data_IF_392713354642
#
_entry.id   IF_392713354642
#
_cell.length_a   1.000
_cell.length_b   1.000
_cell.length_c   1.000
_cell.angle_alpha   90.00
_cell.angle_beta   90.00
_cell.angle_gamma   90.00
#
_symmetry.space_group_name_H-M   'P 1'
#
loop_
_entity.id
_entity.type
_entity.pdbx_description
1 polymer ?
#
# COMPACT_ATOMS: atom_id res chain seq x y z
N UNK A 1 14.10 -8.39 16.54
CA UNK A 1 12.81 -9.21 16.82
C UNK A 1 12.03 -8.99 17.96
N UNK A 2 11.05 -9.26 17.18
CA UNK A 2 9.65 -8.88 18.48
C UNK A 2 9.89 -9.61 19.73
N UNK A 3 9.96 -9.26 20.65
CA UNK A 3 10.31 -10.19 21.86
C UNK A 3 8.48 -11.03 22.66
N UNK A 4 8.02 -10.74 21.42
CA UNK A 4 6.51 -11.62 21.85
C UNK A 4 5.98 -12.80 21.09
N UNK A 5 7.02 -12.67 20.40
CA UNK A 5 6.31 -13.98 19.17
C UNK A 5 6.52 -15.18 19.99
N UNK A 6 5.40 -16.05 19.57
CA UNK A 6 5.55 -17.85 20.64
C UNK A 6 6.38 -18.73 19.43
N UNK A 7 7.01 -18.15 18.21
CA UNK A 7 7.68 -19.22 17.37
C UNK A 7 7.90 -18.53 16.21
N UNK A 8 8.48 -19.61 15.40
CA UNK A 8 8.82 -18.65 13.68
C UNK A 8 9.95 -18.17 13.33
N UNK A 9 10.14 -17.77 12.12
CA UNK A 9 11.62 -17.79 11.53
C UNK A 9 11.09 -16.28 10.75
N UNK A 10 11.82 -15.42 11.01
CA UNK A 10 11.57 -14.06 10.11
C UNK A 10 12.41 -13.80 8.92
N UNK A 11 13.48 -15.35 8.72
CA UNK A 11 14.03 -15.06 7.40
C UNK A 11 13.46 -16.42 6.31
N UNK A 12 12.83 -16.85 6.72
CA UNK A 12 11.65 -17.72 5.90
C UNK A 12 10.12 -18.05 5.91
N UNK A 13 9.81 -18.00 7.00
CA UNK A 13 8.18 -17.66 7.42
C UNK A 13 7.38 -17.08 6.01
N UNK A 14 7.95 -15.46 5.94
CA UNK A 14 7.16 -14.41 4.98
C UNK A 14 7.09 -14.84 3.65
N UNK A 15 8.52 -15.78 3.22
CA UNK A 15 8.70 -15.91 1.75
C UNK A 15 7.61 -17.07 1.54
N UNK A 16 7.48 -18.15 2.43
CA UNK A 16 6.70 -19.26 2.48
C UNK A 16 5.32 -18.73 2.08
N UNK A 17 4.66 -17.93 3.02
CA UNK A 17 3.24 -17.48 3.26
C UNK A 17 2.90 -16.55 1.64
N UNK A 18 4.11 -15.68 1.28
CA UNK A 18 3.83 -14.42 0.34
C UNK A 18 3.62 -15.81 -1.16
N UNK A 19 4.56 -16.57 -1.01
CA UNK A 19 4.19 -17.68 -2.12
C UNK A 19 2.93 -18.22 -2.05
N UNK A 20 2.90 -19.25 -1.22
CA UNK A 20 1.04 -19.51 -0.95
C UNK A 20 0.13 -18.55 -1.57
N UNK A 21 -0.10 -17.53 -0.95
CA UNK A 21 -0.63 -16.31 -1.15
C UNK A 21 -1.07 -15.94 -3.06
N UNK A 22 -0.08 -16.26 -3.09
CA UNK A 22 0.31 -15.83 -4.83
C UNK A 22 -0.37 -17.32 -5.59
N UNK A 23 0.02 -18.25 -5.14
CA UNK A 23 -0.59 -19.34 -5.61
C UNK A 23 -2.46 -19.11 -5.25
N UNK A 24 -2.78 -19.40 -4.02
CA UNK A 24 -4.11 -19.15 -4.00
C UNK A 24 -4.44 -18.47 -4.75
N UNK A 25 -4.24 -17.24 -5.23
CA UNK A 25 -4.93 -15.87 -5.52
C UNK A 25 -4.90 -16.88 -7.37
N UNK A 26 -4.18 -16.93 -8.19
CA UNK A 26 -3.62 -17.40 -9.24
C UNK A 26 -4.77 -18.90 -9.18
N UNK A 27 -5.01 -20.07 -8.46
CA UNK A 27 -5.80 -21.01 -8.54
C UNK A 27 -7.44 -20.39 -8.68
N UNK A 28 -7.60 -19.51 -7.74
CA UNK A 28 -8.79 -19.10 -8.05
C UNK A 28 -9.25 -18.07 -8.76
N UNK A 29 -8.61 -16.86 -9.00
CA UNK A 29 -8.38 -16.69 -10.81
C UNK A 29 -8.97 -17.18 -11.90
N UNK A 30 -8.01 -18.69 -11.91
CA UNK A 30 -7.93 -19.64 -13.10
C UNK A 30 -9.37 -20.47 -12.74
N UNK A 31 -10.30 -20.40 -11.51
CA UNK A 31 -11.82 -21.21 -11.25
C UNK A 31 -12.81 -19.71 -11.63
N UNK A 32 -12.49 -18.66 -11.38
CA UNK A 32 -13.31 -17.49 -12.08
C UNK A 32 -13.50 -17.44 -13.00
N UNK A 33 -12.17 -17.41 -13.91
CA UNK A 33 -12.70 -17.09 -15.45
C UNK A 33 -13.00 -18.78 -16.25
N UNK A 34 -12.83 -19.33 -15.63
CA UNK A 34 -13.55 -21.09 -16.12
C UNK A 34 -14.52 -21.17 -15.52
N UNK A 35 -15.39 -21.02 -15.13
CA UNK A 35 -16.60 -21.11 -14.53
C UNK A 35 -17.64 -19.85 -14.23
N UNK A 36 -17.16 -18.81 -13.77
CA UNK A 36 -18.26 -17.62 -13.67
C UNK A 36 -17.97 -16.69 -14.25
N UNK A 37 -16.71 -16.09 -14.89
CA UNK A 37 -16.31 -14.64 -15.81
C UNK A 37 -17.41 -14.83 -16.78
N UNK A 38 -18.03 -15.57 -17.65
CA UNK A 38 -18.63 -15.99 -18.95
C UNK A 38 -19.77 -14.83 -18.64
N UNK A 39 -20.33 -15.40 -17.61
CA UNK A 39 -22.07 -14.88 -17.13
C UNK A 39 -21.98 -14.13 -16.02
N UNK A 40 -21.11 -13.79 -15.19
CA UNK A 40 -21.34 -12.66 -14.50
C UNK A 40 -20.48 -11.42 -15.20
N UNK A 41 -19.52 -11.56 -15.93
CA UNK A 41 -19.51 -10.83 -16.71
C UNK A 41 -18.11 -9.33 -15.98
N UNK A 42 -17.59 -10.02 -14.36
CA UNK A 42 -17.12 -9.28 -13.41
C UNK A 42 -15.74 -9.37 -13.72
N UNK A 43 -14.46 -9.16 -13.13
CA UNK A 43 -13.27 -8.59 -13.03
C UNK A 43 -12.59 -9.21 -11.62
N UNK A 44 -11.61 -9.53 -11.73
CA UNK A 44 -10.61 -10.27 -10.54
C UNK A 44 -9.33 -9.70 -11.11
N UNK A 45 -8.54 -9.37 -9.20
CA UNK A 45 -7.43 -8.37 -9.58
C UNK A 45 -7.29 -8.63 -7.58
N UNK A 46 -5.80 -7.77 -7.47
CA UNK A 46 -5.25 -7.63 -6.44
C UNK A 46 -5.18 -6.47 -5.69
N UNK A 47 -5.00 -6.53 -4.35
CA UNK A 47 -4.75 -4.87 -3.97
C UNK A 47 -3.54 -5.30 -3.34
N UNK A 48 -2.64 -4.04 -3.45
CA UNK A 48 -1.51 -4.10 -2.83
C UNK A 48 -1.08 -2.90 -2.25
N UNK A 49 -0.48 -3.17 -0.94
CA UNK A 49 0.17 -1.30 -0.34
C UNK A 49 1.48 -1.36 -1.00
N UNK A 50 1.41 -0.19 -1.05
CA UNK A 50 2.95 0.35 -1.86
C UNK A 50 3.08 2.21 -0.91
N UNK A 51 4.38 2.47 -0.27
CA UNK A 51 4.78 3.74 -0.43
C UNK A 51 5.68 4.07 -1.63
N UNK A 52 5.06 5.53 -1.58
CA UNK A 52 6.78 6.15 -2.84
C UNK A 52 7.81 5.94 -1.74
N UNK A 53 8.57 6.55 -2.70
CA UNK A 53 10.22 6.43 -2.19
C UNK A 53 11.05 7.14 -2.80
N UNK A 54 11.46 8.06 -2.54
CA UNK A 54 12.47 9.47 -2.86
C UNK A 54 13.72 8.94 -2.14
N UNK A 55 14.75 8.20 -3.25
CA UNK A 55 16.30 8.38 -2.82
C UNK A 55 16.88 9.26 -1.66
N UNK A 56 17.56 8.84 -0.54
CA UNK A 56 17.80 10.29 0.42
C UNK A 56 18.91 11.19 -0.19
N UNK A 57 19.51 10.23 -0.99
CA UNK A 57 20.82 11.43 -1.72
C UNK A 57 20.47 10.82 -3.32
N UNK A 58 21.67 11.94 -3.96
CA UNK A 58 21.60 11.18 -5.63
C UNK A 58 22.76 10.43 -5.32
N UNK A 59 22.92 9.86 -4.78
CA UNK A 59 23.95 8.36 -5.22
C UNK A 59 23.09 7.26 -5.69
N UNK A 60 24.04 6.60 -6.57
CA UNK A 60 23.65 5.48 -7.41
C UNK A 60 22.91 4.32 -6.71
N UNK A 61 23.69 4.34 -5.56
CA UNK A 61 23.19 3.56 -4.24
C UNK A 61 21.86 3.54 -3.71
N UNK A 62 21.71 5.06 -3.90
CA UNK A 62 19.95 5.06 -3.22
C UNK A 62 18.81 5.24 -4.32
N UNK A 63 19.56 5.48 -5.27
CA UNK A 63 18.43 5.21 -5.97
C UNK A 63 18.28 3.38 -6.73
N UNK A 64 19.65 2.54 -6.45
CA UNK A 64 19.51 1.03 -6.32
C UNK A 64 18.51 0.74 -5.26
N UNK A 65 18.63 1.26 -4.27
CA UNK A 65 18.07 1.28 -3.27
C UNK A 65 16.26 1.12 -3.19
N UNK A 66 16.26 2.22 -3.89
CA UNK A 66 14.84 3.19 -4.28
C UNK A 66 14.10 1.80 -4.99
N UNK A 67 14.47 1.18 -6.16
CA UNK A 67 14.21 0.00 -6.64
C UNK A 67 14.42 -1.43 -6.10
N UNK A 68 15.36 -1.69 -5.34
CA UNK A 68 15.51 -2.84 -4.42
C UNK A 68 13.95 -2.50 -3.18
N UNK A 69 13.36 -1.42 -3.09
CA UNK A 69 12.80 -1.54 -1.94
C UNK A 69 11.63 -1.63 -2.80
N UNK A 70 11.10 -1.49 -4.25
CA UNK A 70 10.01 -1.26 -4.55
C UNK A 70 9.78 -2.57 -5.27
N UNK A 71 10.86 -3.13 -5.17
CA UNK A 71 10.96 -4.87 -5.58
C UNK A 71 10.26 -5.47 -4.49
N UNK A 72 11.04 -5.07 -3.30
CA UNK A 72 10.14 -5.81 -2.10
C UNK A 72 9.01 -5.35 -1.34
N UNK A 73 8.18 -4.90 -2.00
CA UNK A 73 6.85 -4.35 -1.88
C UNK A 73 5.61 -4.83 -3.11
N UNK A 74 5.55 -3.89 -4.02
CA UNK A 74 4.92 -3.99 -5.13
C UNK A 74 5.29 -5.41 -5.53
N UNK A 75 6.72 -4.83 -6.28
CA UNK A 75 7.03 -5.78 -7.09
C UNK A 75 6.62 -7.74 -6.07
N UNK A 76 7.09 -7.55 -5.35
CA UNK A 76 7.38 -9.03 -4.98
C UNK A 76 5.66 -9.91 -5.21
N UNK A 77 4.72 -9.54 -5.22
CA UNK A 77 3.46 -9.46 -5.85
C UNK A 77 2.63 -9.38 -6.61
N UNK A 78 2.99 -8.10 -7.22
CA UNK A 78 3.03 -7.85 -8.50
C UNK A 78 3.35 -8.30 -10.43
N UNK A 79 4.74 -8.76 -9.47
CA UNK A 79 5.58 -8.92 -10.48
C UNK A 79 5.35 -10.40 -10.92
N UNK A 80 5.23 -11.41 -10.21
CA UNK A 80 4.57 -13.04 -10.36
C UNK A 80 3.21 -12.70 -11.33
N UNK A 81 2.50 -11.62 -11.04
CA UNK A 81 1.33 -11.87 -11.97
C UNK A 81 1.90 -11.21 -13.01
N UNK A 82 2.46 -10.72 -13.49
CA UNK A 82 2.98 -9.98 -14.73
C UNK A 82 3.91 -10.90 -15.25
N UNK A 83 4.93 -11.58 -15.06
CA UNK A 83 6.25 -11.90 -15.61
C UNK A 83 6.07 -13.52 -15.27
N UNK A 84 5.71 -14.50 -14.52
CA UNK A 84 5.48 -16.37 -13.63
C UNK A 84 6.78 -16.06 -12.99
N UNK A 85 7.63 -14.90 -12.27
CA UNK A 85 8.48 -14.69 -11.85
C UNK A 85 8.76 -13.92 -10.26
N UNK A 86 9.38 -13.50 -9.57
CA UNK A 86 9.61 -12.62 -8.30
C UNK A 86 10.38 -11.52 -9.18
N UNK A 87 11.09 -10.37 -8.86
CA UNK A 87 12.21 -9.88 -8.87
C UNK A 87 13.10 -10.22 -8.95
N UNK A 88 14.67 -10.31 -9.79
CA UNK A 88 15.46 -10.53 -9.82
C UNK A 88 16.49 -10.09 -8.47
N UNK A 89 16.14 -8.88 -8.29
CA UNK A 89 16.51 -8.12 -6.62
C UNK A 89 16.19 -8.79 -5.83
N UNK A 90 15.02 -9.30 -5.24
CA UNK A 90 14.75 -10.24 -4.70
C UNK A 90 15.19 -11.85 -4.87
N UNK A 91 15.11 -12.40 -6.25
CA UNK A 91 15.97 -14.12 -6.31
C UNK A 91 17.81 -13.52 -5.93
N UNK A 92 18.37 -12.51 -6.28
CA UNK A 92 19.93 -11.93 -5.83
C UNK A 92 20.09 -12.55 -4.22
N UNK A 93 18.89 -11.39 -3.42
CA UNK A 93 19.28 -10.72 -2.04
C UNK A 93 18.76 -11.98 -0.93
N UNK A 94 17.95 -12.88 -1.64
CA UNK A 94 17.24 -13.86 -0.91
C UNK A 94 17.00 -15.39 -0.79
N UNK A 95 18.11 -15.39 -2.05
CA UNK A 95 18.43 -16.75 -2.67
C UNK A 95 17.49 -17.84 -2.55
N UNK A 96 18.16 -18.86 -1.83
CA UNK A 96 17.14 -20.38 -1.75
C UNK A 96 16.14 -20.08 -0.80
N UNK A 97 16.06 -19.08 0.02
CA UNK A 97 14.73 -18.75 0.82
C UNK A 97 13.71 -17.98 0.62
N UNK A 98 14.07 -17.85 -0.95
CA UNK A 98 12.63 -17.74 -1.71
C UNK A 98 12.32 -19.02 -2.83
N UNK A 99 11.06 -18.95 -2.15
CA UNK A 99 10.47 -20.32 -3.09
C UNK A 99 10.93 -20.28 -4.78
N UNK A 100 11.02 -21.51 -5.41
CA UNK A 100 11.10 -21.38 -6.53
C UNK A 100 9.18 -21.71 -6.97
N UNK A 101 8.90 -20.83 -8.55
CA UNK A 101 7.64 -21.55 -9.05
C UNK A 101 8.13 -23.03 -9.96
N UNK A 102 7.16 -23.95 -10.10
CA UNK A 102 7.54 -24.58 -11.20
C UNK A 102 6.76 -24.31 -12.55
N UNK A 103 6.79 -24.85 -13.65
CA UNK A 103 7.00 -24.08 -14.69
C UNK A 103 5.34 -24.00 -14.88
N UNK A 104 4.54 -25.06 -14.82
CA UNK A 104 2.76 -25.18 -14.27
C UNK A 104 2.58 -23.24 -13.51
N UNK A 105 3.05 -23.58 -12.40
CA UNK A 105 2.90 -22.44 -11.07
C UNK A 105 2.98 -21.31 -11.83
N UNK A 106 4.25 -20.98 -12.39
CA UNK A 106 4.36 -19.53 -12.99
C UNK A 106 3.43 -19.00 -14.36
N UNK A 107 2.71 -20.12 -15.33
CA UNK A 107 2.13 -20.05 -16.35
C UNK A 107 0.19 -19.43 -15.65
N UNK A 108 0.09 -20.38 -14.54
CA UNK A 108 -0.86 -19.97 -13.98
C UNK A 108 -0.91 -18.56 -13.18
N UNK A 109 -0.05 -18.04 -12.99
CA UNK A 109 0.12 -16.62 -12.12
C UNK A 109 0.35 -15.65 -13.08
N UNK A 110 0.89 -15.82 -14.55
CA UNK A 110 1.03 -14.82 -15.22
C UNK A 110 -0.20 -14.23 -16.03
N UNK A 111 -0.76 -13.31 -16.10
CA UNK A 111 -1.58 -12.18 -16.59
C UNK A 111 -2.89 -12.79 -15.76
N UNK A 112 -2.72 -13.10 -14.86
CA UNK A 112 -4.00 -13.84 -13.11
C UNK A 112 -4.42 -12.54 -12.79
N UNK A 113 -4.27 -11.43 -13.38
CA UNK A 113 -5.14 -10.09 -12.67
C UNK A 113 -5.57 -8.79 -13.73
N UNK A 114 -6.93 -8.96 -13.64
CA UNK A 114 -7.61 -7.93 -15.08
C UNK A 114 -7.20 -6.41 -14.09
N UNK A 115 -7.06 -6.19 -13.29
CA UNK A 115 -6.77 -4.58 -12.50
C UNK A 115 -5.65 -5.08 -11.58
N UNK A 116 -5.11 -3.72 -10.85
CA UNK A 116 -4.05 -3.90 -9.65
C UNK A 116 -5.04 -2.20 -8.69
N UNK A 117 -5.44 -3.00 -7.66
CA UNK A 117 -5.08 -2.67 -6.76
C UNK A 117 -4.37 -1.40 -5.94
N UNK A 118 -4.00 -0.20 -5.86
CA UNK A 118 -2.85 0.30 -4.97
C UNK A 118 -3.78 0.71 -3.79
N UNK A 119 -2.97 0.39 -2.63
CA UNK A 119 -2.95 0.85 -1.24
C UNK A 119 -1.75 1.96 -0.94
N UNK A 120 -2.29 3.42 -0.64
CA UNK A 120 -1.10 4.19 -0.81
C UNK A 120 -1.65 5.28 0.34
N UNK A 121 -0.53 5.70 1.17
CA UNK A 121 -0.75 6.40 2.27
C UNK A 121 -0.11 7.36 2.34
N UNK A 122 1.43 7.19 2.16
CA UNK A 122 2.45 7.90 2.69
C UNK A 122 3.86 7.97 1.71
N UNK A 123 5.24 8.84 1.95
CA UNK A 123 6.01 8.19 1.50
C UNK A 123 7.63 8.63 2.18
N UNK A 124 8.27 7.72 2.07
CA UNK A 124 10.07 7.69 2.93
C UNK A 124 11.05 8.06 2.05
N UNK A 125 11.69 9.23 2.37
CA UNK A 125 13.04 8.68 1.94
C UNK A 125 13.43 7.18 1.99
N UNK A 126 14.12 6.72 0.78
CA UNK A 126 14.90 5.61 1.24
C UNK A 126 16.42 5.59 0.53
N UNK A 127 17.09 4.60 1.22
CA UNK A 127 18.31 4.98 1.30
C UNK A 127 19.27 3.41 1.59
N UNK A 128 20.19 3.32 0.88
CA UNK A 128 20.98 1.65 0.90
C UNK A 128 22.07 1.68 2.36
N UNK A 129 21.63 0.13 2.82
CA UNK A 129 21.27 0.24 4.51
C UNK A 129 21.94 -1.35 4.09
N UNK A 130 22.94 -2.04 3.63
CA UNK A 130 23.00 -3.23 4.26
C UNK A 130 23.38 -4.06 5.20
N UNK A 131 22.92 -5.20 5.59
CA UNK A 131 22.93 -5.28 7.08
C UNK A 131 24.44 -5.85 7.08
N UNK A 132 24.79 -5.91 8.55
CA UNK A 132 26.33 -6.51 8.92
C UNK A 132 26.40 -7.84 8.34
N UNK A 133 27.76 -8.49 7.91
CA UNK A 133 27.73 -9.79 7.70
C UNK A 133 27.59 -10.91 8.28
N UNK A 134 27.30 -10.34 9.57
CA UNK A 134 27.21 -11.47 10.59
C UNK A 134 25.36 -11.03 11.19
N UNK A 135 25.12 -10.40 10.66
CA UNK A 135 23.89 -10.03 10.56
C UNK A 135 22.98 -11.43 10.46
N UNK A 136 21.50 -11.72 11.83
CA UNK A 136 20.68 -12.86 11.64
C UNK A 136 19.72 -12.13 10.48
N UNK A 137 19.66 -13.53 9.15
CA UNK A 137 18.92 -12.87 7.93
C UNK A 137 17.35 -12.54 8.34
N UNK A 138 17.12 -11.86 8.00
CA UNK A 138 15.15 -11.38 7.98
C UNK A 138 14.91 -10.91 6.87
N UNK A 139 13.77 -11.33 6.50
CA UNK A 139 12.59 -10.50 5.37
C UNK A 139 12.54 -9.21 5.17
N UNK A 140 12.78 -8.57 6.89
CA UNK A 140 12.61 -6.95 6.63
C UNK A 140 13.84 -6.14 6.44
N UNK A 141 15.09 -6.96 6.53
CA UNK A 141 16.55 -6.22 5.83
C UNK A 141 17.26 -6.93 4.61
N UNK A 142 16.16 -7.84 3.86
CA UNK A 142 16.84 -8.46 2.87
C UNK A 142 16.81 -7.72 1.83
N UNK A 143 16.06 -6.41 1.57
CA UNK A 143 16.00 -5.49 0.70
C UNK A 143 17.56 -4.19 0.69
N UNK A 144 18.02 -4.52 1.89
CA UNK A 144 19.21 -3.96 1.95
C UNK A 144 19.00 -2.45 1.54
N UNK A 145 17.94 -1.64 2.28
CA UNK A 145 17.26 -0.90 2.81
C UNK A 145 16.77 -0.65 4.05
N UNK A 146 16.68 1.25 4.22
CA UNK A 146 16.15 1.57 5.25
C UNK A 146 15.86 3.02 4.55
N UNK A 147 14.46 3.52 5.90
CA UNK A 147 13.77 4.32 5.31
C UNK A 147 14.17 5.38 6.32
N UNK A 148 13.77 7.06 5.79
CA UNK A 148 14.06 8.42 6.51
C UNK A 148 12.57 9.06 6.59
N UNK A 149 12.07 9.25 7.86
CA UNK A 149 10.73 10.45 7.39
C UNK A 149 11.34 11.82 6.94
N UNK A 150 12.45 11.95 7.13
CA UNK A 150 13.58 13.14 6.85
C UNK A 150 14.44 13.50 5.93
N UNK A 151 14.84 14.53 5.13
CA UNK A 151 16.51 14.64 4.50
C UNK A 151 16.50 16.22 4.79
N UNK A 152 17.68 16.35 5.95
CA UNK A 152 18.58 17.17 6.17
C UNK A 152 17.27 17.66 7.24
N UNK A 153 17.39 17.25 8.52
CA UNK A 153 16.70 17.19 9.09
C UNK A 153 15.01 18.09 9.00
N UNK A 154 14.53 17.86 7.27
CA UNK A 154 12.95 18.44 6.82
C UNK A 154 12.36 17.09 7.01
N UNK A 155 11.51 16.73 7.26
CA UNK A 155 10.34 16.34 7.52
C UNK A 155 9.69 15.85 5.75
N UNK A 156 9.62 14.99 5.06
CA UNK A 156 8.76 14.61 4.12
C UNK A 156 7.36 15.80 3.23
N UNK A 157 6.45 15.94 4.79
CA UNK A 157 5.70 16.23 4.79
C UNK A 157 4.92 16.29 6.39
N UNK A 158 4.06 17.07 6.34
CA UNK A 158 3.31 17.36 7.28
C UNK A 158 2.88 15.79 7.89
N UNK A 159 2.92 15.42 9.59
CA UNK A 159 2.97 14.51 9.80
C UNK A 159 0.84 13.96 10.62
N UNK A 160 0.71 13.24 10.07
CA UNK A 160 -0.72 12.81 10.94
C UNK A 160 -0.75 12.20 12.24
N UNK A 161 -1.87 11.53 12.28
CA UNK A 161 -2.40 11.23 13.64
C UNK A 161 -1.82 10.32 14.33
N UNK A 162 -1.17 9.28 13.31
CA UNK A 162 -0.12 7.93 13.50
C UNK A 162 1.09 8.28 13.57
N UNK A 163 2.03 7.23 13.97
CA UNK A 163 3.76 7.68 13.85
C UNK A 163 3.96 7.59 12.62
N UNK A 164 3.76 6.38 11.54
CA UNK A 164 4.49 6.10 10.73
C UNK A 164 3.64 7.23 9.29
N UNK A 165 2.64 7.72 9.67
CA UNK A 165 2.04 8.87 8.36
C UNK A 165 2.39 10.09 8.36
N UNK A 166 3.26 10.29 6.83
CA UNK A 166 3.45 11.25 6.42
C UNK A 166 2.74 11.84 5.26
N UNK A 167 2.37 12.63 4.99
CA UNK A 167 1.32 13.91 3.96
C UNK A 167 1.80 13.80 3.32
N UNK A 168 2.29 13.10 1.93
CA UNK A 168 2.80 13.75 0.89
C UNK A 168 1.68 13.16 -0.49
N UNK A 169 0.93 14.05 -0.80
CA UNK A 169 0.18 13.70 -2.08
C UNK A 169 0.77 13.51 -3.49
N UNK A 170 1.79 14.07 -3.50
CA UNK A 170 2.49 14.11 -4.97
C UNK A 170 2.84 12.57 -4.88
N UNK A 171 2.81 11.57 -3.70
CA UNK A 171 3.44 10.06 -4.02
C UNK A 171 2.24 9.49 -4.89
N UNK A 172 1.08 9.57 -4.85
CA UNK A 172 0.11 8.74 -5.32
C UNK A 172 -0.13 9.17 -6.73
N UNK A 173 0.73 10.14 -7.45
CA UNK A 173 0.44 10.36 -8.74
C UNK A 173 2.15 9.58 -9.12
N UNK A 174 3.47 9.62 -8.43
CA UNK A 174 4.50 9.23 -8.85
C UNK A 174 4.31 7.32 -8.83
N UNK A 175 3.72 6.92 -7.89
CA UNK A 175 3.17 5.39 -7.73
C UNK A 175 2.60 5.04 -9.03
N UNK A 176 1.44 5.67 -9.30
CA UNK A 176 0.74 5.31 -10.34
C UNK A 176 1.21 5.31 -11.80
N UNK A 177 2.11 6.13 -11.82
CA UNK A 177 2.87 6.59 -13.45
C UNK A 177 4.22 5.26 -13.14
N UNK A 178 4.46 5.00 -11.90
CA UNK A 178 5.64 3.61 -11.57
C UNK A 178 4.65 2.66 -12.34
N UNK A 179 3.84 2.24 -11.52
CA UNK A 179 2.74 1.20 -12.31
C UNK A 179 2.04 1.35 -13.48
N UNK A 180 1.81 2.16 -14.08
CA UNK A 180 1.71 2.57 -15.77
C UNK A 180 2.88 2.13 -16.30
N UNK A 181 3.78 2.74 -15.92
CA UNK A 181 5.64 2.14 -17.03
C UNK A 181 5.15 0.63 -16.48
N UNK A 182 5.33 -0.11 -15.17
CA UNK A 182 6.09 -1.22 -14.83
C UNK A 182 5.13 -2.33 -15.73
N UNK A 183 4.17 -1.94 -15.84
CA UNK A 183 2.82 -3.01 -15.77
C UNK A 183 1.80 -2.30 -16.82
N UNK A 184 2.26 -2.39 -17.96
CA UNK A 184 1.18 -1.63 -18.98
C UNK A 184 -0.14 -1.99 -19.43
N UNK A 185 -0.77 -1.39 -19.94
CA UNK A 185 -2.51 -1.64 -20.08
C UNK A 185 -2.71 -2.34 -19.32
N UNK A 186 -2.71 -2.47 -17.84
CA UNK A 186 -3.15 -2.57 -16.59
C UNK A 186 -4.11 -1.51 -15.97
N UNK A 187 -5.85 -2.14 -15.77
CA UNK A 187 -6.19 -0.58 -15.04
C UNK A 187 -5.87 -0.65 -13.61
N UNK A 188 -5.75 0.36 -12.77
CA UNK A 188 -5.55 0.94 -11.93
C UNK A 188 -7.01 0.95 -11.21
N UNK A 189 -6.39 0.89 -9.59
CA UNK A 189 -7.67 1.48 -8.79
C UNK A 189 -6.78 1.78 -7.56
N UNK A 190 -7.26 2.83 -6.55
CA UNK A 190 -6.75 3.08 -5.59
C UNK A 190 -7.53 2.43 -4.49
N UNK A 191 -7.28 1.62 -4.25
CA UNK A 191 -8.19 0.47 -3.51
C UNK A 191 -8.51 0.80 -1.98
N UNK A 192 -7.35 1.73 -0.97
CA UNK A 192 -7.08 2.69 0.14
C UNK A 192 -6.52 3.87 -0.14
N UNK A 193 -6.97 4.81 0.24
CA UNK A 193 -6.19 6.17 0.61
C UNK A 193 -6.59 6.75 1.29
N UNK A 194 -6.20 7.34 2.58
CA UNK A 194 -6.80 8.41 3.75
C UNK A 194 -5.56 8.50 5.05
N UNK A 195 -6.56 9.05 5.51
CA UNK A 195 -5.31 9.45 7.23
C UNK A 195 -5.89 8.94 8.32
N UNK A 196 -4.85 8.84 9.43
CA UNK A 196 -5.96 8.39 10.69
C UNK A 196 -5.23 9.87 11.59
N UNK A 197 -6.07 9.93 12.53
CA UNK A 197 -6.40 10.86 13.34
C UNK A 197 -6.56 10.41 14.63
N UNK A 198 -5.55 10.88 15.83
CA UNK A 198 -5.45 10.30 16.94
C UNK A 198 -7.30 10.42 17.74
N UNK A 199 -7.33 9.46 18.53
CA UNK A 199 -8.44 9.51 19.11
C UNK A 199 -8.85 9.98 20.27
N UNK A 200 -9.55 11.02 20.14
CA UNK A 200 -9.74 12.21 21.48
C UNK A 200 -10.92 12.24 21.84
N UNK A 201 -10.59 11.35 23.34
CA UNK A 201 -12.44 11.02 24.43
C UNK A 201 -12.75 12.76 24.92
N UNK A 202 -11.60 13.28 24.89
CA UNK A 202 -12.05 15.04 25.66
C UNK A 202 -12.70 16.06 24.48
N UNK A 203 -13.04 15.65 23.07
CA UNK A 203 -13.56 16.82 22.69
C UNK A 203 -14.58 16.39 22.74
N UNK A 204 -15.51 17.75 22.47
CA UNK A 204 -17.07 17.43 21.72
C UNK A 204 -17.22 16.29 20.67
N UNK A 205 -18.91 16.05 20.15
CA UNK A 205 -18.80 15.76 19.06
C UNK A 205 -18.35 16.59 18.10
N UNK A 206 -18.73 17.69 18.44
CA UNK A 206 -18.77 19.11 17.47
C UNK A 206 -17.22 18.87 16.56
N UNK A 207 -16.28 18.97 18.01
CA UNK A 207 -14.73 19.13 17.47
C UNK A 207 -14.10 17.60 17.02
N UNK A 208 -14.84 16.96 17.52
CA UNK A 208 -14.18 16.04 16.49
C UNK A 208 -14.49 15.81 15.25
N UNK A 209 -15.97 15.98 14.85
CA UNK A 209 -16.15 16.01 13.21
C UNK A 209 -15.53 16.91 12.59
N UNK A 210 -14.82 18.15 13.03
CA UNK A 210 -14.15 18.89 12.24
C UNK A 210 -12.49 19.04 11.78
N UNK A 211 -12.74 17.56 10.84
CA UNK A 211 -11.31 17.10 10.22
C UNK A 211 -10.93 17.73 8.83
N UNK A 212 -10.91 18.92 9.16
CA UNK A 212 -10.57 19.56 7.66
C UNK A 212 -8.89 19.11 7.41
N UNK A 213 -8.02 18.70 7.83
CA UNK A 213 -6.82 18.04 7.61
C UNK A 213 -7.00 16.61 6.63
N UNK A 214 -8.00 16.13 6.95
CA UNK A 214 -8.13 14.87 6.11
C UNK A 214 -8.96 15.19 4.96
N UNK A 215 -9.64 16.61 4.62
CA UNK A 215 -10.61 17.17 3.66
C UNK A 215 -9.46 18.02 2.79
N UNK A 216 -8.32 18.16 3.24
CA UNK A 216 -6.96 18.18 2.47
C UNK A 216 -6.27 17.61 2.68
N UNK A 217 -6.36 16.37 3.07
CA UNK A 217 -5.53 15.31 2.51
C UNK A 217 -6.27 14.67 1.03
N UNK A 218 -7.48 14.48 0.84
CA UNK A 218 -8.25 14.16 0.16
C UNK A 218 -8.12 14.95 -1.08
N UNK A 219 -8.65 16.35 -0.97
CA UNK A 219 -8.53 16.74 -2.06
C UNK A 219 -7.36 17.06 -2.81
N UNK A 220 -6.29 17.08 -1.88
CA UNK A 220 -4.55 17.18 -2.98
C UNK A 220 -4.11 15.69 -2.80
N UNK A 221 -4.63 14.80 -2.56
CA UNK A 221 -4.72 13.05 -2.84
C UNK A 221 -5.40 13.25 -4.74
N UNK A 222 -5.88 13.21 -4.33
CA UNK A 222 -6.94 13.15 -5.70
C UNK A 222 -6.98 14.13 -6.74
N UNK A 223 -6.19 15.70 -6.59
CA UNK A 223 -5.60 16.55 -7.44
C UNK A 223 -4.56 15.43 -8.30
N UNK A 224 -3.41 15.28 -7.23
CA UNK A 224 -2.12 14.69 -8.08
C UNK A 224 -2.67 13.24 -9.01
N UNK A 225 -3.46 12.77 -8.18
CA UNK A 225 -4.19 11.51 -8.80
C UNK A 225 -4.46 11.81 -10.53
N UNK A 226 -5.50 13.06 -10.22
CA UNK A 226 -6.30 13.20 -11.35
C UNK A 226 -4.89 13.84 -12.43
N UNK A 227 -3.73 14.40 -11.97
CA UNK A 227 -2.82 14.84 -12.83
C UNK A 227 -2.41 13.26 -13.80
N UNK A 228 -1.92 12.12 -12.15
CA UNK A 228 -1.22 11.26 -12.83
C UNK A 228 -2.53 10.61 -14.57
N UNK A 229 -4.01 10.81 -14.22
CA UNK A 229 -4.54 10.51 -15.22
C UNK A 229 -4.33 11.40 -16.50
N UNK A 230 -4.33 12.45 -16.02
CA UNK A 230 -3.97 13.80 -17.18
C UNK A 230 -2.65 12.84 -18.11
N UNK A 231 -1.99 12.97 -17.96
CA UNK A 231 -0.31 12.13 -18.06
C UNK A 231 -0.50 10.57 -18.35
N UNK A 232 -1.85 10.08 -18.24
CA UNK A 232 -1.96 9.12 -19.29
C UNK A 232 -2.30 7.46 -18.49
N UNK A 233 -1.93 7.67 -16.83
CA UNK A 233 -2.49 6.63 -16.07
C UNK A 233 -4.08 5.78 -16.71
N UNK A 234 -4.03 4.14 -16.50
CA UNK A 234 -5.42 4.15 -17.21
C UNK A 234 -6.23 3.93 -15.21
N UNK A 235 -6.12 4.54 -14.37
CA UNK A 235 -6.73 4.90 -13.23
C UNK A 235 -8.45 4.64 -13.24
N UNK A 236 -9.14 3.81 -12.88
CA UNK A 236 -10.68 3.19 -12.98
C UNK A 236 -11.46 4.22 -11.62
N UNK A 237 -10.92 4.39 -10.29
CA UNK A 237 -11.30 4.54 -9.38
C UNK A 237 -10.56 5.22 -7.81
N UNK A 238 -11.25 5.53 -6.97
CA UNK A 238 -10.00 5.79 -5.78
C UNK A 238 -11.08 5.64 -4.98
N UNK A 239 -11.00 5.07 -3.81
CA UNK A 239 -11.52 4.34 -2.08
C UNK A 239 -11.32 5.17 -1.18
N UNK A 240 -11.97 5.43 -0.60
CA UNK A 240 -11.29 6.40 0.48
C UNK A 240 -11.36 5.31 2.01
N UNK A 241 -10.06 4.86 2.68
CA UNK A 241 -9.90 4.39 4.00
C UNK A 241 -10.07 5.29 4.79
N UNK A 242 -11.13 5.62 6.10
CA UNK A 242 -12.19 4.52 5.42
C UNK A 242 -13.67 5.09 5.31
N UNK A 243 -14.45 4.46 5.17
CA UNK A 243 -16.19 4.64 5.06
C UNK A 243 -16.58 5.29 6.86
N UNK A 244 -15.92 4.47 7.59
CA UNK A 244 -16.36 4.90 9.22
C UNK A 244 -15.05 4.61 10.54
N UNK A 245 -15.21 5.28 11.01
CA UNK A 245 -13.68 4.84 12.62
C UNK A 245 -14.44 3.56 12.41
N UNK A 246 -12.79 2.70 12.87
CA UNK A 246 -12.89 1.15 12.91
C UNK A 246 -11.70 0.64 13.86
N UNK A 247 -11.17 -0.43 13.79
CA UNK A 247 -10.59 -1.37 14.69
C UNK A 247 -9.38 -1.48 13.73
N UNK A 248 -8.50 -0.45 14.14
CA UNK A 248 -6.62 0.33 13.44
C UNK A 248 -5.78 -0.96 13.85
N UNK A 249 -6.36 -2.54 14.20
CA UNK A 249 -5.36 -3.32 14.30
C UNK A 249 -4.31 -3.55 15.22
N UNK A 250 -3.27 -3.34 15.93
CA UNK A 250 -2.58 -2.82 16.75
C UNK A 250 -2.72 -1.95 17.80
N UNK A 251 -3.13 -0.89 16.98
CA UNK A 251 -3.39 0.66 17.73
C UNK A 251 -5.04 0.58 18.27
N UNK A 252 -5.57 -0.43 17.51
CA UNK A 252 -7.24 -0.57 18.13
C UNK A 252 -8.03 0.84 17.87
N UNK A 253 -8.33 1.15 19.12
CA UNK A 253 -9.42 2.20 18.67
C UNK A 253 -8.67 3.78 19.07
N UNK A 254 -7.81 3.64 19.31
CA UNK A 254 -6.54 5.02 19.13
C UNK A 254 -6.71 5.76 17.88
N UNK A 255 -6.63 5.52 17.05
CA UNK A 255 -6.50 5.79 15.58
C UNK A 255 -8.04 6.13 15.13
N UNK A 256 -8.38 6.71 14.27
CA UNK A 256 -9.60 6.95 13.22
C UNK A 256 -9.44 7.31 11.97
N UNK A 257 -9.93 6.75 10.87
CA UNK A 257 -9.31 6.78 9.37
C UNK A 257 -10.84 7.48 8.79
N UNK A 258 -12.08 7.02 9.62
CA UNK A 258 -13.03 7.08 9.23
C UNK A 258 -13.26 8.72 8.84
N UNK A 259 -14.22 8.99 7.11
CA UNK A 259 -15.23 10.03 7.29
C UNK A 259 -16.21 10.17 7.82
N UNK A 260 -16.54 9.38 8.57
CA UNK A 260 -17.77 9.12 9.56
C UNK A 260 -17.12 8.67 10.74
N UNK A 261 -17.38 9.50 12.04
CA UNK A 261 -17.29 9.26 12.61
C UNK A 261 -17.98 7.95 13.76
N UNK A 262 -17.33 7.51 14.59
CA UNK A 262 -18.29 6.43 15.27
C UNK A 262 -18.12 6.58 16.90
N UNK A 263 -18.78 6.90 17.36
CA UNK A 263 -19.63 7.46 19.10
C UNK A 263 -19.43 6.10 19.52
N UNK A 264 -18.10 5.27 19.82
CA UNK A 264 -18.19 4.15 20.65
C UNK A 264 -18.80 4.10 21.65
N UNK A 265 -19.26 4.93 22.57
CA UNK A 265 -19.51 4.70 24.03
C UNK A 265 -21.26 5.60 24.06
N UNK A 266 -21.54 5.38 22.80
CA UNK A 266 -23.11 5.91 22.50
C UNK A 266 -23.81 5.01 21.62
N UNK A 267 -23.41 3.96 21.72
CA UNK A 267 -24.54 2.63 20.88
C UNK A 267 -24.22 2.46 19.55
N UNK A 268 -22.78 3.11 19.49
CA UNK A 268 -22.47 2.93 17.47
C UNK A 268 -22.67 4.46 17.07
N UNK A 269 -23.52 5.27 17.18
CA UNK A 269 -23.64 6.14 16.64
C UNK A 269 -22.99 6.49 15.57
N UNK A 270 -23.29 7.23 14.42
CA UNK A 270 -22.28 7.50 12.90
C UNK A 270 -22.86 8.71 12.65
N UNK A 271 -21.89 9.83 12.10
CA UNK A 271 -22.16 10.83 12.33
C UNK A 271 -21.03 11.24 11.14
N UNK A 272 -21.48 12.25 10.30
CA UNK A 272 -20.82 12.32 9.48
C UNK A 272 -19.85 13.56 9.51
N UNK A 273 -18.25 13.48 9.41
CA UNK A 273 -17.47 14.68 9.87
C UNK A 273 -17.41 15.20 7.87
N UNK A 274 -16.46 16.33 8.64
CA UNK A 274 -16.62 17.67 6.83
C UNK A 274 -16.01 16.63 6.05
N UNK A 275 -15.00 16.14 6.36
CA UNK A 275 -14.51 14.92 4.69
C UNK A 275 -15.26 14.15 4.50
N UNK A 276 -16.39 13.81 5.52
CA UNK A 276 -17.95 13.16 4.01
C UNK A 276 -18.66 14.23 3.55
N UNK A 277 -18.77 15.35 4.14
CA UNK A 277 -20.11 16.49 3.94
C UNK A 277 -19.19 16.88 2.55
N UNK A 278 -17.42 17.19 2.26
CA UNK A 278 -16.80 17.64 0.97
C UNK A 278 -17.55 16.10 -0.11
N UNK A 279 -16.88 14.77 0.52
CA UNK A 279 -17.38 13.96 -0.39
C UNK A 279 -18.99 14.42 -1.34
N UNK A 280 -19.45 14.42 -0.10
CA UNK A 280 -21.15 14.26 -0.80
C UNK A 280 -21.23 15.82 -1.52
N UNK A 281 -20.81 16.85 -1.45
CA UNK A 281 -20.58 17.63 -2.28
C UNK A 281 -19.49 17.25 -3.70
N UNK A 282 -18.72 16.93 -3.49
CA UNK A 282 -17.52 16.50 -4.79
C UNK A 282 -17.88 15.94 -5.55
N UNK A 283 -19.00 14.99 -5.53
CA UNK A 283 -19.56 13.79 -6.10
C UNK A 283 -20.97 14.50 -6.76
N UNK A 284 -21.54 15.85 -6.47
CA UNK A 284 -22.98 16.28 -6.25
C UNK A 284 -22.45 17.40 -7.99
N UNK A 285 -20.86 17.83 -8.06
CA UNK A 285 -21.07 18.64 -9.31
C UNK A 285 -20.25 17.75 -10.07
#
# INVERSE_FOLDING_TARGET
MNLNCTGGDSATEPYIVGHHLLLSHAFIVKLYREKYQATQKGKIGTAQVIQWLLPLSDSKEDHEARQRRIDFTLGWFQDPLATGDYPASMRANVGKRLPEFSKEEAEMLKGSADFVGLNYYTSYYVFNDPPPANALKSATTDSHTNFSPTKNNVDIGPKAGIVWQYIYPKGIRDVVLYATKKYPNTPIYITENGMGEVNNDTLSIKEALNDTLRVFFYREHIAYLNSAIKDGANVKGHFAWSIMDNFEWAEGYTIRFGINFVDYKNGLKRYPKQSAIWYRNFFRN
#
